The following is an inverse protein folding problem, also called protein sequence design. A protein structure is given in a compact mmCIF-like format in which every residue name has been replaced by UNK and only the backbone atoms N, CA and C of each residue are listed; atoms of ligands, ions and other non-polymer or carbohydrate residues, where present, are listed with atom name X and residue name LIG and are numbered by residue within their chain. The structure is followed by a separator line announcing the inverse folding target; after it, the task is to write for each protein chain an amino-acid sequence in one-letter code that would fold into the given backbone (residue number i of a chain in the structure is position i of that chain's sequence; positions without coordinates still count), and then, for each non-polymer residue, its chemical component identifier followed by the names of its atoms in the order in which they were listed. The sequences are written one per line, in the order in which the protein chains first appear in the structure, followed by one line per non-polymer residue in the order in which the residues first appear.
data_IF_027817545636
#
_entry.id   IF_027817545636
#
_cell.length_a   1.000
_cell.length_b   1.000
_cell.length_c   1.000
_cell.angle_alpha   90.00
_cell.angle_beta   90.00
_cell.angle_gamma   90.00
#
_symmetry.space_group_name_H-M   'P 1'
#
loop_
_entity.id
_entity.type
_entity.pdbx_description
1 polymer ?
#
# COMPACT_ATOMS: atom_id res chain seq x y z
N UNK A 1 -6.20 7.93 5.70
CA UNK A 1 -6.13 6.67 6.00
C UNK A 1 -4.93 5.87 6.19
N UNK A 2 -4.53 6.04 4.54
CA UNK A 2 -3.09 5.84 3.99
C UNK A 2 -1.89 6.37 5.05
N UNK A 3 -2.09 7.82 4.80
CA UNK A 3 -1.21 8.63 5.48
C UNK A 3 -1.52 8.20 7.08
N UNK A 4 -2.08 7.61 7.65
CA UNK A 4 -2.26 7.38 9.31
C UNK A 4 -1.69 6.17 9.53
N UNK A 5 -1.86 5.04 8.84
CA UNK A 5 -1.03 4.37 8.54
C UNK A 5 0.38 4.01 8.27
N UNK A 6 0.88 4.87 7.60
CA UNK A 6 2.23 4.88 7.40
C UNK A 6 2.87 6.03 8.80
N UNK A 7 2.12 7.43 9.43
CA UNK A 7 2.61 7.54 10.67
C UNK A 7 2.38 6.36 12.19
N UNK A 8 1.92 5.39 12.14
CA UNK A 8 1.51 4.35 12.87
C UNK A 8 2.54 3.41 12.90
N UNK A 9 2.84 2.87 11.58
CA UNK A 9 3.77 2.04 10.95
C UNK A 9 5.35 2.73 10.26
N UNK A 10 6.05 3.59 10.84
CA UNK A 10 6.87 3.88 10.39
C UNK A 10 8.21 2.99 10.07
N UNK A 11 8.44 2.20 10.96
CA UNK A 11 9.42 0.93 10.52
C UNK A 11 8.88 -0.02 9.57
N UNK A 12 8.20 0.20 8.86
CA UNK A 12 7.56 -0.83 7.54
C UNK A 12 8.26 0.03 6.02
N UNK A 13 8.75 1.53 6.06
CA UNK A 13 8.58 2.60 5.25
C UNK A 13 10.53 3.00 5.59
N UNK A 14 11.02 1.57 5.49
CA UNK A 14 12.82 1.86 5.26
C UNK A 14 13.48 1.52 4.27
N UNK A 15 14.48 2.08 3.81
CA UNK A 15 15.16 1.42 2.36
C UNK A 15 14.89 0.32 2.45
N UNK A 16 15.05 -0.21 0.94
CA UNK A 16 14.54 -1.91 0.60
C UNK A 16 13.27 -2.47 1.07
N UNK A 17 12.59 -1.41 1.44
CA UNK A 17 11.18 -1.81 2.16
C UNK A 17 10.15 -1.64 0.68
N UNK A 18 8.69 -2.02 0.81
CA UNK A 18 8.21 -1.61 -0.42
C UNK A 18 6.83 -1.58 0.28
N UNK A 19 5.68 -0.77 -0.10
CA UNK A 19 4.36 -0.53 -0.13
C UNK A 19 3.50 -1.03 -1.40
N UNK A 20 2.80 -2.24 -1.31
CA UNK A 20 2.23 -2.94 -2.02
C UNK A 20 0.09 -2.59 -1.69
N UNK A 21 -0.25 -1.47 -2.45
CA UNK A 21 -1.84 -0.97 -2.94
C UNK A 21 -2.71 -1.78 -3.42
N UNK A 22 -3.51 -2.35 -2.85
CA UNK A 22 -4.59 -3.18 -3.68
C UNK A 22 -5.71 -2.28 -3.84
N UNK A 23 -6.29 -2.19 -4.99
CA UNK A 23 -7.90 -1.13 -5.08
C UNK A 23 -8.85 -2.66 -5.18
N UNK A 24 -9.61 -2.40 -4.69
CA UNK A 24 -10.66 -3.18 -4.16
C UNK A 24 -12.03 -2.77 -5.10
N UNK A 25 -12.66 -3.63 -6.28
CA UNK A 25 -13.59 -3.28 -7.28
C UNK A 25 -14.66 -3.93 -6.59
N UNK A 26 -16.05 -2.92 -6.25
CA UNK A 26 -16.82 -3.20 -6.02
C UNK A 26 -17.92 -3.95 -6.54
N UNK A 27 -17.88 -3.39 -7.79
CA UNK A 27 -18.58 -4.30 -9.09
C UNK A 27 -18.36 -5.64 -9.60
N UNK A 28 -16.41 -5.72 -9.75
CA UNK A 28 -16.34 -7.08 -9.57
C UNK A 28 -16.38 -7.70 -8.49
N UNK A 29 -16.06 -7.21 -7.18
CA UNK A 29 -15.94 -8.08 -6.29
C UNK A 29 -14.45 -8.54 -6.49
N UNK A 30 -13.67 -8.24 -6.96
CA UNK A 30 -12.33 -8.51 -6.64
C UNK A 30 -11.10 -7.35 -6.54
N UNK A 31 -9.93 -7.81 -6.72
CA UNK A 31 -8.98 -6.69 -6.40
C UNK A 31 -8.74 -6.17 -7.99
N UNK A 32 -9.39 -5.08 -8.68
CA UNK A 32 -9.02 -4.73 -9.77
C UNK A 32 -7.11 -3.99 -10.60
N UNK A 33 -6.51 -3.29 -9.32
CA UNK A 33 -5.31 -3.02 -9.44
C UNK A 33 -4.47 -3.30 -8.44
N UNK A 34 -3.30 -3.27 -8.96
CA UNK A 34 -2.02 -3.49 -7.64
C UNK A 34 -1.56 -2.03 -8.32
N UNK A 35 -0.93 -1.29 -7.17
CA UNK A 35 0.44 -0.46 -7.64
C UNK A 35 1.33 -0.80 -6.10
N UNK A 36 2.47 -0.51 -6.46
CA UNK A 36 3.97 -1.52 -5.85
C UNK A 36 4.80 0.08 -5.69
N UNK A 37 5.14 0.42 -4.41
CA UNK A 37 6.23 1.83 -4.58
C UNK A 37 7.35 1.02 -3.42
N UNK A 38 8.45 1.04 -4.63
CA UNK A 38 10.02 0.49 -3.46
C UNK A 38 10.12 1.87 -3.16
N UNK A 39 11.01 1.79 -1.80
CA UNK A 39 11.54 2.89 -0.76
C UNK A 39 12.73 2.58 -0.97
N UNK A 40 13.52 3.56 -1.46
CA UNK A 40 15.04 3.60 -1.43
C UNK A 40 15.77 4.43 -0.69
#
# INVERSE_FOLDING_TARGET
MQDEIRKRLPLYLRKGSFESINYWDDNKKCISENKTILFD
#
